data_IF_662939746286
#
_entry.id   IF_662939746286
#
_cell.length_a   1.000
_cell.length_b   1.000
_cell.length_c   1.000
_cell.angle_alpha   90.00
_cell.angle_beta   90.00
_cell.angle_gamma   90.00
#
_symmetry.space_group_name_H-M   'P 1'
#
loop_
_entity.id
_entity.type
_entity.pdbx_description
1 polymer ?
#
# COMPACT_ATOMS: atom_id res chain seq x y z
N UNK A 1 -25.58 -4.33 -7.10
CA UNK A 1 -25.43 -6.14 -7.03
C UNK A 1 -24.07 -6.91 -7.96
N UNK A 2 -23.57 -7.97 -7.41
CA UNK A 2 -22.71 -8.47 -8.26
C UNK A 2 -23.41 -9.80 -9.21
N UNK A 3 -23.65 -10.18 -9.89
CA UNK A 3 -23.64 -11.68 -10.54
C UNK A 3 -23.40 -12.65 -9.45
N UNK A 4 -24.63 -13.48 -9.32
CA UNK A 4 -24.03 -14.95 -9.09
C UNK A 4 -22.96 -15.78 -8.82
N UNK A 5 -22.55 -15.76 -10.58
CA UNK A 5 -21.64 -16.45 -10.90
C UNK A 5 -20.08 -15.72 -10.70
N UNK A 6 -19.93 -14.20 -10.33
CA UNK A 6 -19.09 -14.18 -10.30
C UNK A 6 -18.85 -14.23 -8.48
N UNK A 7 -19.67 -13.76 -8.30
CA UNK A 7 -20.12 -14.05 -6.32
C UNK A 7 -19.69 -15.67 -5.99
N UNK A 8 -20.06 -16.20 -6.71
CA UNK A 8 -19.12 -17.82 -6.83
C UNK A 8 -18.11 -18.23 -6.88
N UNK A 9 -17.51 -17.24 -7.86
CA UNK A 9 -16.51 -17.71 -8.54
C UNK A 9 -15.07 -16.70 -7.54
N UNK A 10 -15.81 -15.62 -7.05
CA UNK A 10 -14.77 -15.17 -6.11
C UNK A 10 -14.90 -15.59 -4.28
N UNK A 11 -16.00 -16.69 -4.10
CA UNK A 11 -15.90 -17.44 -2.76
C UNK A 11 -14.80 -18.62 -2.91
N UNK A 12 -15.25 -19.11 -3.94
CA UNK A 12 -14.27 -20.40 -4.25
C UNK A 12 -12.49 -19.67 -4.54
N UNK A 13 -12.48 -18.85 -5.00
CA UNK A 13 -11.23 -18.03 -4.88
C UNK A 13 -10.71 -18.25 -3.45
N UNK A 14 -10.84 -17.03 -2.36
CA UNK A 14 -10.55 -17.16 -1.42
C UNK A 14 -11.01 -18.57 -0.40
N UNK A 15 -11.96 -19.36 -0.84
CA UNK A 15 -11.67 -20.67 0.15
C UNK A 15 -10.73 -21.41 -0.04
N UNK A 16 -9.93 -22.08 -1.53
CA UNK A 16 -9.10 -22.29 -2.14
C UNK A 16 -7.59 -21.42 -1.59
N UNK A 17 -7.55 -20.19 -2.06
CA UNK A 17 -6.23 -19.71 -1.47
C UNK A 17 -5.95 -19.34 -0.08
N UNK A 18 -7.07 -19.54 0.69
CA UNK A 18 -7.38 -19.24 2.44
C UNK A 18 -6.51 -20.97 2.78
N UNK A 19 -6.78 -22.00 1.85
CA UNK A 19 -6.10 -23.13 2.34
C UNK A 19 -4.74 -23.32 1.99
N UNK A 20 -4.50 -22.92 0.22
CA UNK A 20 -2.90 -22.52 0.19
C UNK A 20 -2.26 -22.05 1.19
N UNK A 21 -2.77 -20.62 1.40
CA UNK A 21 -1.54 -20.08 2.34
C UNK A 21 -1.66 -20.94 3.94
N UNK A 22 -2.75 -21.41 4.89
CA UNK A 22 -2.53 -21.92 5.59
C UNK A 22 -1.64 -23.41 5.64
N UNK A 23 -2.06 -24.02 4.31
CA UNK A 23 -1.07 -25.45 3.96
C UNK A 23 0.41 -25.18 3.94
N UNK A 24 0.71 -23.74 3.52
CA UNK A 24 2.05 -23.58 3.12
C UNK A 24 2.85 -22.93 4.42
N UNK A 25 1.69 -22.62 5.73
CA UNK A 25 2.23 -22.24 6.98
C UNK A 25 2.40 -20.80 6.97
N UNK A 26 1.21 -19.92 5.89
CA UNK A 26 1.22 -18.43 5.99
C UNK A 26 0.71 -17.64 6.78
N UNK A 27 1.06 -17.33 7.77
CA UNK A 27 0.18 -16.89 8.94
C UNK A 27 0.00 -14.68 8.15
N UNK A 28 -1.62 -14.70 7.50
CA UNK A 28 -2.18 -13.58 7.20
C UNK A 28 -2.69 -12.53 8.50
N UNK A 29 -2.02 -12.38 9.81
CA UNK A 29 -2.41 -11.49 10.16
C UNK A 29 -2.38 -9.60 9.50
N UNK A 30 -3.54 -8.95 10.14
CA UNK A 30 -3.47 -7.56 9.62
C UNK A 30 -2.89 -6.83 10.34
N UNK A 31 -2.39 -7.22 11.79
CA UNK A 31 -1.93 -5.89 13.20
C UNK A 31 -0.64 -5.88 12.81
N UNK A 32 0.39 -6.74 12.36
CA UNK A 32 1.98 -7.35 12.74
C UNK A 32 2.66 -6.32 11.40
N UNK A 33 1.95 -5.41 10.55
CA UNK A 33 2.63 -5.44 9.21
C UNK A 33 4.16 -4.56 9.45
N UNK A 34 3.78 -3.45 10.28
CA UNK A 34 4.90 -2.14 10.47
C UNK A 34 6.28 -3.12 10.95
N UNK A 35 5.97 -4.36 12.10
CA UNK A 35 7.08 -5.49 12.32
C UNK A 35 7.63 -6.11 11.18
N UNK A 36 6.54 -7.02 10.34
CA UNK A 36 7.09 -7.11 8.97
C UNK A 36 7.67 -6.58 7.99
N UNK A 37 7.65 -5.23 7.86
CA UNK A 37 8.26 -4.21 7.11
C UNK A 37 9.63 -3.51 7.94
N UNK A 38 9.64 -3.71 9.17
CA UNK A 38 11.07 -3.15 9.69
C UNK A 38 11.97 -4.49 9.84
N UNK A 39 11.13 -5.64 9.87
CA UNK A 39 12.06 -6.96 10.05
C UNK A 39 12.89 -7.24 8.56
N UNK A 40 12.05 -6.87 7.69
CA UNK A 40 12.19 -6.98 6.43
C UNK A 40 13.48 -6.00 5.81
N UNK A 41 13.29 -4.81 5.58
CA UNK A 41 14.01 -3.47 5.60
C UNK A 41 15.23 -3.49 6.80
N UNK A 42 15.41 -4.03 7.75
CA UNK A 42 16.56 -4.04 8.73
C UNK A 42 17.15 -5.46 8.52
N UNK A 43 16.35 -6.22 8.38
CA UNK A 43 17.35 -7.85 7.96
C UNK A 43 18.49 -8.10 8.68
N UNK A 44 19.46 -8.80 7.79
CA UNK A 44 20.82 -9.13 8.34
C UNK A 44 21.68 -7.40 8.58
N UNK A 45 21.68 -6.77 7.84
CA UNK A 45 22.76 -4.98 7.44
C UNK A 45 22.06 -4.36 8.98
N UNK A 46 23.04 -3.22 8.79
CA UNK A 46 22.87 -2.04 9.82
C UNK A 46 21.51 -1.46 9.76
N UNK A 47 20.32 -1.75 10.64
CA UNK A 47 18.80 -0.87 10.57
C UNK A 47 18.60 0.03 10.46
N UNK A 48 17.36 0.55 9.79
CA UNK A 48 17.09 2.20 9.40
C UNK A 48 17.36 3.05 10.76
N UNK A 49 17.54 3.69 10.58
CA UNK A 49 17.28 4.58 11.81
C UNK A 49 15.74 5.65 12.12
N UNK A 50 15.11 4.77 12.26
CA UNK A 50 13.58 4.82 12.32
C UNK A 50 13.44 5.52 13.66
N UNK A 51 12.65 6.71 13.55
CA UNK A 51 11.83 7.42 14.63
C UNK A 51 11.36 7.39 15.44
N UNK A 52 10.96 5.69 16.03
CA UNK A 52 10.77 5.00 17.25
C UNK A 52 10.10 3.56 16.57
N UNK A 53 9.45 2.96 17.87
CA UNK A 53 9.30 1.58 17.80
C UNK A 53 8.17 1.21 16.84
N UNK A 54 7.28 2.46 16.77
CA UNK A 54 6.35 2.02 14.79
C UNK A 54 6.83 2.78 13.88
N UNK A 55 6.41 2.62 12.51
CA UNK A 55 6.80 3.18 11.40
C UNK A 55 5.79 4.38 11.10
N UNK A 56 6.39 5.65 11.09
CA UNK A 56 5.40 6.91 11.25
C UNK A 56 5.09 6.91 9.70
N UNK A 57 3.71 7.32 9.96
CA UNK A 57 3.41 8.38 8.09
C UNK A 57 4.49 8.41 6.92
N UNK A 58 5.20 9.52 7.73
CA UNK A 58 6.02 10.33 6.16
C UNK A 58 6.87 8.42 6.28
N UNK A 59 7.38 7.55 7.03
CA UNK A 59 8.19 6.57 6.20
C UNK A 59 7.60 5.71 6.00
N UNK A 60 6.29 5.62 6.34
CA UNK A 60 5.40 4.47 5.51
C UNK A 60 5.28 5.25 3.90
N UNK A 61 4.95 6.41 3.80
CA UNK A 61 4.64 6.95 2.57
C UNK A 61 5.35 6.71 2.19
N UNK A 62 7.25 7.10 2.30
CA UNK A 62 8.29 7.23 1.50
C UNK A 62 8.75 5.75 1.10
N UNK A 63 8.73 4.98 2.25
CA UNK A 63 8.81 2.82 1.74
C UNK A 63 7.99 2.90 0.54
N UNK A 64 6.67 3.29 0.38
CA UNK A 64 5.33 2.52 -0.19
C UNK A 64 6.15 3.21 -1.43
N UNK A 65 6.23 4.51 -1.40
CA UNK A 65 6.77 5.06 -2.78
C UNK A 65 7.58 4.33 -3.85
N UNK A 66 8.70 3.65 -2.73
CA UNK A 66 9.88 3.17 -2.90
C UNK A 66 9.62 1.56 -3.23
N UNK A 67 8.53 1.19 -3.51
CA UNK A 67 7.87 -0.47 -3.84
C UNK A 67 7.65 -0.15 -5.47
N UNK A 68 8.50 0.04 -6.49
CA UNK A 68 8.23 0.25 -7.55
C UNK A 68 8.60 -1.26 -8.69
N UNK A 69 8.77 -1.43 -9.83
CA UNK A 69 8.83 -2.42 -10.81
C UNK A 69 10.19 -3.37 -10.53
N UNK A 70 10.62 -3.89 -9.18
CA UNK A 70 11.60 -4.59 -8.81
C UNK A 70 11.36 -5.65 -8.02
N UNK A 71 12.16 -6.69 -8.04
CA UNK A 71 12.46 -7.96 -6.75
C UNK A 71 11.85 -7.08 -5.39
N UNK A 72 11.72 -8.00 -4.40
CA UNK A 72 11.83 -7.55 -3.03
C UNK A 72 13.12 -7.21 -2.25
N UNK A 73 14.47 -8.00 -3.09
CA UNK A 73 15.88 -7.92 -2.71
C UNK A 73 16.05 -6.44 -2.95
N UNK A 74 15.76 -6.13 -4.66
CA UNK A 74 15.79 -4.55 -5.01
C UNK A 74 15.18 -3.29 -4.69
N UNK A 75 13.76 -3.63 -4.11
CA UNK A 75 13.16 -2.82 -3.35
C UNK A 75 13.97 -2.39 -2.05
N UNK A 76 13.99 -3.14 -1.14
CA UNK A 76 15.12 -3.14 -0.65
C UNK A 76 16.28 -2.50 -0.28
N UNK A 77 17.16 -2.87 -1.02
CA UNK A 77 18.27 -2.24 -1.00
C UNK A 77 17.93 -1.17 -1.86
N UNK A 78 16.96 -0.60 -2.62
CA UNK A 78 16.57 1.02 -3.09
C UNK A 78 16.00 1.69 -1.61
N UNK A 79 15.23 1.01 -1.02
CA UNK A 79 15.00 1.78 0.10
C UNK A 79 15.95 1.94 1.01
N UNK A 80 16.78 1.33 1.42
CA UNK A 80 18.21 1.02 2.19
C UNK A 80 19.10 2.43 2.07
N UNK A 81 19.19 2.66 0.24
CA UNK A 81 20.07 3.49 0.21
C UNK A 81 19.30 5.11 0.44
N UNK A 82 18.13 5.03 0.16
CA UNK A 82 17.46 6.39 0.14
C UNK A 82 17.20 7.32 1.53
N UNK A 83 16.37 5.72 2.54
CA UNK A 83 16.36 5.85 3.78
C UNK A 83 17.44 6.61 4.75
N UNK A 84 18.29 6.69 4.03
CA UNK A 84 19.25 7.57 5.49
C UNK A 84 19.41 9.13 4.87
N UNK A 85 19.26 9.53 3.64
CA UNK A 85 18.67 10.40 2.93
C UNK A 85 17.48 11.56 3.31
N UNK A 86 16.90 10.80 3.76
CA UNK A 86 15.16 10.73 3.58
C UNK A 86 15.30 11.67 5.55
N UNK A 87 15.99 10.21 6.39
CA UNK A 87 16.57 11.38 7.77
C UNK A 87 17.57 12.31 7.21
N UNK A 88 18.08 12.07 6.87
CA UNK A 88 19.82 13.45 6.68
C UNK A 88 19.02 14.69 6.42
N UNK A 89 18.46 14.94 5.12
CA UNK A 89 18.20 15.76 4.31
C UNK A 89 16.86 16.55 4.14
N UNK A 90 16.00 15.65 4.82
CA UNK A 90 14.15 16.06 5.20
C UNK A 90 13.87 15.66 6.47
N UNK A 91 14.42 15.32 7.14
CA UNK A 91 14.61 15.53 8.31
C UNK A 91 13.18 15.03 8.89
N UNK A 92 13.10 13.36 8.28
CA UNK A 92 11.91 12.38 8.08
C UNK A 92 10.65 13.22 8.12
N UNK A 93 10.59 14.64 7.18
CA UNK A 93 8.96 15.06 7.16
C UNK A 93 8.77 15.46 5.87
N UNK A 94 7.55 14.39 5.15
CA UNK A 94 7.49 14.59 3.54
C UNK A 94 7.62 15.86 3.27
N UNK A 95 7.04 16.97 4.04
CA UNK A 95 6.59 18.54 3.65
C UNK A 95 7.83 19.04 2.98
N UNK A 96 9.33 18.39 3.48
CA UNK A 96 10.91 19.06 3.36
C UNK A 96 11.10 18.66 1.91
N UNK A 97 10.40 17.91 1.27
CA UNK A 97 10.47 17.01 -0.14
C UNK A 97 10.53 18.35 -1.20
N UNK A 98 11.26 18.91 -2.05
CA UNK A 98 11.44 19.86 -2.62
C UNK A 98 11.96 19.25 -3.83
N UNK A 99 11.71 19.86 -5.42
CA UNK A 99 12.47 19.46 -6.83
C UNK A 99 13.47 19.84 -7.07
N UNK A 100 14.69 20.17 -6.09
CA UNK A 100 15.82 20.98 -5.74
C UNK A 100 16.72 20.09 -5.22
N UNK A 101 16.01 19.39 -4.02
CA UNK A 101 16.55 18.15 -3.32
C UNK A 101 16.81 17.11 -3.96
N UNK A 102 15.60 16.03 -4.68
CA UNK A 102 14.93 14.94 -5.00
C UNK A 102 16.04 15.03 -6.91
N UNK A 103 16.37 16.14 -7.28
CA UNK A 103 16.92 16.28 -8.39
C UNK A 103 18.32 15.05 -8.81
N UNK A 104 19.07 15.37 -7.30
CA UNK A 104 20.19 14.66 -6.95
C UNK A 104 19.97 13.34 -6.72
N UNK A 105 18.87 12.77 -6.31
CA UNK A 105 18.36 11.00 -5.69
C UNK A 105 18.40 10.54 -6.94
N UNK A 106 19.13 9.51 -7.45
CA UNK A 106 19.37 8.76 -8.40
C UNK A 106 17.81 8.06 -8.01
N UNK A 107 16.51 8.89 -7.76
CA UNK A 107 16.06 7.22 -7.36
C UNK A 107 15.47 6.82 -8.96
N UNK A 108 14.79 5.18 -8.62
CA UNK A 108 14.93 3.95 -9.78
C UNK A 108 13.51 4.10 -10.93
N UNK A 109 12.70 5.17 -10.74
CA UNK A 109 11.69 5.83 -11.49
C UNK A 109 11.30 7.21 -11.61
N UNK A 110 11.09 8.66 -12.02
CA UNK A 110 10.65 9.48 -12.66
C UNK A 110 9.63 10.34 -11.46
N UNK A 111 8.91 8.93 -11.78
CA UNK A 111 7.26 9.24 -10.93
C UNK A 111 7.54 8.98 -9.45
N UNK A 112 8.39 8.53 -8.92
CA UNK A 112 8.96 8.31 -7.34
C UNK A 112 9.30 9.84 -6.80
N UNK A 113 9.97 10.52 -7.61
CA UNK A 113 10.17 12.28 -7.43
C UNK A 113 8.74 12.77 -7.11
N UNK A 114 8.36 12.66 -8.31
CA UNK A 114 7.19 13.36 -8.41
C UNK A 114 6.27 13.41 -7.20
N UNK A 115 5.54 12.22 -7.03
CA UNK A 115 4.94 11.36 -5.66
C UNK A 115 5.65 12.23 -4.37
N UNK A 116 6.29 11.77 -3.98
CA UNK A 116 7.57 12.81 -3.33
C UNK A 116 6.94 14.17 -2.91
N UNK A 117 7.50 14.69 -4.25
CA UNK A 117 7.16 16.41 -4.12
C UNK A 117 5.62 16.53 -4.16
N UNK A 118 5.01 15.81 -4.89
CA UNK A 118 3.31 15.95 -4.34
C UNK A 118 2.81 16.12 -3.37
N UNK A 119 3.34 15.15 -2.56
CA UNK A 119 2.35 14.55 -1.41
C UNK A 119 2.98 15.74 -0.58
N UNK A 120 4.01 16.48 -0.96
CA UNK A 120 4.87 17.55 -0.10
C UNK A 120 3.98 18.66 -0.15
N UNK A 121 3.47 19.40 -1.22
CA UNK A 121 2.56 20.48 -2.06
C UNK A 121 0.91 20.19 -1.21
N UNK A 122 0.54 18.53 -1.19
CA UNK A 122 -0.90 18.58 -0.73
C UNK A 122 -0.15 18.77 0.57
N UNK A 123 0.55 18.39 1.68
CA UNK A 123 0.82 18.64 3.36
C UNK A 123 0.42 20.07 3.13
N UNK A 124 1.71 20.32 2.48
CA UNK A 124 1.32 22.14 2.51
C UNK A 124 0.09 23.31 2.44
N UNK A 125 -0.13 22.81 1.06
CA UNK A 125 -1.07 23.59 0.69
C UNK A 125 -2.28 23.61 2.20
N UNK A 126 -2.23 22.18 2.22
CA UNK A 126 -3.77 22.38 3.63
C UNK A 126 -3.04 22.19 5.07
N UNK A 127 -1.30 22.79 4.90
CA UNK A 127 -1.43 23.47 6.66
C UNK A 127 -1.12 21.97 7.55
N UNK A 128 -1.07 21.02 7.03
CA UNK A 128 -1.35 19.83 7.76
C UNK A 128 0.29 18.65 7.99
N UNK A 129 0.28 18.03 8.86
CA UNK A 129 1.67 16.46 9.33
C UNK A 129 1.04 15.86 7.92
N UNK A 130 1.73 14.73 7.73
CA UNK A 130 1.45 13.36 7.21
C UNK A 130 0.00 12.63 7.95
N UNK A 131 0.69 12.40 9.30
CA UNK A 131 -0.16 12.08 10.49
C UNK A 131 -1.71 12.46 10.56
N UNK A 132 -1.55 13.64 10.36
CA UNK A 132 -3.21 14.58 10.71
C UNK A 132 -3.57 14.12 8.89
N UNK A 133 -2.71 14.12 7.98
CA UNK A 133 -3.42 13.32 6.62
C UNK A 133 -4.25 12.09 6.65
N UNK A 134 -2.97 11.26 7.36
CA UNK A 134 -3.95 10.10 7.49
C UNK A 134 -4.94 9.56 8.30
N UNK A 135 -4.68 10.53 8.83
CA UNK A 135 -6.45 10.52 10.16
C UNK A 135 -7.20 10.95 9.78
N UNK A 136 -7.29 12.26 8.63
CA UNK A 136 -7.87 12.36 7.78
C UNK A 136 -8.69 11.42 6.79
N UNK A 137 -7.67 10.44 6.27
CA UNK A 137 -8.13 9.58 5.36
C UNK A 137 -8.45 8.22 5.98
N UNK A 138 -8.75 8.01 7.10
CA UNK A 138 -9.20 7.09 8.39
C UNK A 138 -10.32 7.22 8.33
N UNK A 139 -11.06 8.67 9.02
CA UNK A 139 -11.57 9.50 8.86
C UNK A 139 -13.19 9.67 7.71
N UNK A 140 -12.39 9.15 6.63
CA UNK A 140 -13.20 9.16 5.27
C UNK A 140 -13.03 7.63 5.08
N UNK A 141 -12.50 6.83 5.27
CA UNK A 141 -12.71 5.13 5.46
C UNK A 141 -13.46 4.27 6.32
N UNK A 142 -13.47 4.93 7.42
CA UNK A 142 -15.04 4.75 8.68
C UNK A 142 -16.55 5.06 8.10
N UNK A 143 -16.39 6.03 7.07
CA UNK A 143 -17.73 5.71 6.12
C UNK A 143 -17.84 5.08 4.69
N UNK A 144 -17.15 4.27 4.39
CA UNK A 144 -17.19 4.06 3.42
C UNK A 144 -18.40 2.85 3.15
N UNK A 145 -19.05 3.07 1.80
CA UNK A 145 -20.31 2.30 1.65
C UNK A 145 -19.99 1.25 0.14
N UNK A 146 -20.91 0.43 -0.26
CA UNK A 146 -20.66 -0.37 -1.16
C UNK A 146 -20.58 0.45 -2.61
N UNK A 147 -21.48 1.74 -2.76
CA UNK A 147 -21.40 2.55 -3.79
C UNK A 147 -19.60 3.40 -3.96
N UNK A 148 -19.57 3.21 -2.63
CA UNK A 148 -18.32 4.47 -2.82
C UNK A 148 -17.16 3.44 -1.25
N UNK A 149 -16.81 1.90 -1.92
CA UNK A 149 -15.95 1.09 -0.95
C UNK A 149 -14.61 1.32 -0.51
N UNK A 150 -13.98 2.68 -1.29
CA UNK A 150 -12.57 3.35 -1.16
C UNK A 150 -12.58 4.61 -0.93
N UNK A 151 -13.09 4.95 -0.19
CA UNK A 151 -12.52 6.41 0.01
C UNK A 151 -11.80 7.11 0.39
N UNK A 152 -11.18 6.65 1.01
CA UNK A 152 -9.46 6.80 1.37
C UNK A 152 -8.55 7.25 0.16
N UNK A 153 -8.99 6.04 -0.76
CA UNK A 153 -8.04 5.70 -2.21
C UNK A 153 -8.73 6.51 -3.05
N UNK A 154 -9.59 6.64 -3.30
CA UNK A 154 -10.38 7.84 -3.68
C UNK A 154 -9.40 9.27 -4.01
N UNK A 155 -9.73 9.44 -2.34
CA UNK A 155 -8.96 10.82 -2.28
C UNK A 155 -7.54 11.12 -2.20
N UNK A 156 -6.89 10.23 -1.88
CA UNK A 156 -5.29 10.27 -2.07
C UNK A 156 -4.85 10.26 -3.72
N UNK A 157 -5.61 9.20 -4.05
CA UNK A 157 -5.64 9.50 -5.60
C UNK A 157 -5.89 10.86 -6.47
N UNK A 158 -6.89 11.66 -6.02
CA UNK A 158 -7.11 12.99 -6.85
C UNK A 158 -5.95 13.76 -6.02
N UNK A 159 -5.32 13.65 -5.00
CA UNK A 159 -4.19 14.68 -4.35
C UNK A 159 -2.95 14.10 -5.22
N UNK A 160 -3.06 13.14 -5.73
CA UNK A 160 -1.85 12.54 -6.32
C UNK A 160 -1.93 13.15 -7.65
N UNK A 161 -3.04 13.72 -8.29
CA UNK A 161 -3.44 13.10 -9.95
C UNK A 161 -2.62 12.03 -11.05
N UNK A 162 -2.49 10.76 -10.21
CA UNK A 162 -2.23 9.73 -10.68
C UNK A 162 -3.04 8.89 -11.23
N UNK A 163 -2.80 8.90 -12.54
CA UNK A 163 -3.60 7.90 -13.32
C UNK A 163 -3.68 6.38 -12.99
N UNK A 164 -2.69 5.82 -12.15
CA UNK A 164 -1.99 4.73 -11.29
C UNK A 164 -1.63 4.71 -9.56
N UNK A 165 -2.36 3.47 -9.49
CA UNK A 165 -2.14 3.89 -8.07
C UNK A 165 -1.81 2.99 -6.96
N UNK A 166 -1.20 1.54 -7.60
CA UNK A 166 -1.10 0.40 -7.11
C UNK A 166 -0.37 0.46 -5.46
N UNK A 167 1.15 1.53 -5.58
CA UNK A 167 1.97 1.90 -4.12
C UNK A 167 1.27 2.87 -3.33
N UNK A 168 -0.01 3.64 -3.62
CA UNK A 168 -1.06 4.46 -3.20
C UNK A 168 -1.75 3.78 -2.75
N UNK A 169 -2.29 2.52 -3.55
CA UNK A 169 -3.33 1.61 -2.50
C UNK A 169 -2.87 0.42 -1.51
N UNK A 170 -1.39 0.58 -1.63
CA UNK A 170 -0.38 -0.31 -0.54
C UNK A 170 -0.36 0.51 0.32
N UNK A 171 0.17 1.84 0.15
CA UNK A 171 -0.36 3.22 1.31
C UNK A 171 -1.43 3.03 2.36
N UNK A 172 -2.64 2.75 1.95
CA UNK A 172 -4.33 3.39 2.12
C UNK A 172 -4.14 2.23 2.92
N UNK A 173 -3.92 0.41 2.03
CA UNK A 173 -3.91 -0.56 3.03
C UNK A 173 -3.19 -1.01 3.96
N UNK A 174 -1.48 -0.24 4.10
CA UNK A 174 -0.71 -0.48 4.82
C UNK A 174 -0.72 0.29 6.11
N UNK A 175 -1.03 1.68 5.61
CA UNK A 175 -0.54 3.07 6.76
C UNK A 175 -2.02 3.19 7.44
N UNK A 176 -2.70 3.91 6.45
CA UNK A 176 -3.86 4.20 6.62
C UNK A 176 -4.93 2.85 7.09
N UNK A 177 -4.56 1.40 7.14
CA UNK A 177 -5.63 0.40 7.38
C UNK A 177 -7.04 0.74 7.00
N UNK A 178 -7.11 1.42 5.56
CA UNK A 178 -8.18 1.65 4.88
C UNK A 178 -8.73 0.33 3.45
N UNK A 179 -9.77 0.16 3.39
CA UNK A 179 -10.34 -0.76 2.01
C UNK A 179 -9.42 -0.88 1.09
N UNK A 180 -8.67 -2.28 0.62
CA UNK A 180 -7.27 -1.41 -0.89
C UNK A 180 -7.07 -3.08 -0.54
N UNK A 181 -7.03 -2.93 -2.38
CA UNK A 181 -6.76 -4.30 -3.04
C UNK A 181 -5.63 -3.95 -4.07
N UNK A 182 -4.76 -3.81 -3.92
CA UNK A 182 -3.60 -3.41 -4.63
C UNK A 182 -3.58 -4.89 -5.21
N UNK A 183 -3.64 -4.90 -6.67
CA UNK A 183 -3.64 -5.76 -7.82
C UNK A 183 -1.80 -5.22 -8.62
N UNK A 184 -0.95 -6.70 -8.13
CA UNK A 184 0.46 -6.95 -8.44
C UNK A 184 -0.03 -8.11 -9.89
N UNK A 185 1.18 -8.03 -10.42
CA UNK A 185 1.43 -9.92 -11.29
C UNK A 185 0.97 -10.73 -10.52
N UNK A 186 1.61 -10.90 -9.45
CA UNK A 186 1.21 -12.16 -8.77
C UNK A 186 -0.13 -11.82 -8.40
N UNK A 187 -0.79 -10.78 -7.77
CA UNK A 187 -1.85 -10.94 -7.78
C UNK A 187 -3.29 -11.15 -9.27
N UNK A 188 -2.46 -10.42 -9.52
CA UNK A 188 -3.68 -10.48 -11.44
C UNK A 188 -3.04 -12.29 -11.70
N UNK A 189 -2.43 -12.95 -11.92
CA UNK A 189 -2.17 -14.66 -11.98
C UNK A 189 -3.02 -15.24 -11.18
N UNK A 190 -3.54 -14.80 -9.81
CA UNK A 190 -4.23 -15.18 -8.76
C UNK A 190 -6.33 -15.01 -9.25
N UNK A 191 -5.91 -13.61 -9.83
CA UNK A 191 -7.54 -13.30 -10.25
C UNK A 191 -7.73 -13.99 -11.81
N UNK A 192 -6.62 -14.31 -12.50
CA UNK A 192 -6.91 -14.69 -13.80
C UNK A 192 -7.10 -16.32 -13.53
N UNK A 193 -6.50 -17.18 -13.02
CA UNK A 193 -6.64 -18.36 -12.28
C UNK A 193 -8.14 -18.91 -11.81
N UNK A 194 -8.65 -17.35 -11.30
CA UNK A 194 -10.24 -17.79 -10.74
C UNK A 194 -11.15 -17.08 -11.66
N UNK A 195 -11.10 -16.64 -13.35
CA UNK A 195 -11.38 -15.75 -13.55
C UNK A 195 -12.38 -14.27 -13.12
N UNK A 196 -11.69 -13.80 -12.19
CA UNK A 196 -11.90 -12.83 -11.52
C UNK A 196 -11.42 -11.50 -12.06
N UNK A 197 -12.30 -10.38 -12.55
CA UNK A 197 -12.24 -9.18 -13.02
C UNK A 197 -10.68 -8.26 -12.23
N UNK A 198 -10.04 -7.75 -12.64
CA UNK A 198 -8.97 -7.28 -12.66
C UNK A 198 -9.01 -5.54 -11.96
N UNK A 199 -10.13 -5.70 -11.39
CA UNK A 199 -10.95 -4.37 -10.80
C UNK A 199 -10.88 -4.23 -9.40
N UNK A 200 -10.09 -3.64 -8.58
CA UNK A 200 -9.67 -3.19 -7.46
C UNK A 200 -10.83 -2.85 -6.69
N UNK A 201 -11.46 -2.28 -7.23
CA UNK A 201 -13.09 -1.29 -6.55
C UNK A 201 -13.96 -2.47 -6.41
N UNK A 202 -13.88 -3.27 -7.73
CA UNK A 202 -15.21 -4.52 -7.55
C UNK A 202 -14.58 -5.54 -6.66
N UNK A 203 -13.79 -5.42 -6.26
CA UNK A 203 -12.63 -6.49 -5.56
C UNK A 203 -13.14 -6.39 -3.58
N UNK A 204 -12.69 -4.94 -3.80
CA UNK A 204 -13.16 -4.32 -2.28
C UNK A 204 -14.93 -4.67 -2.24
N UNK A 205 -15.23 -4.51 -2.82
CA UNK A 205 -17.34 -4.23 -2.80
C UNK A 205 -17.64 -5.84 -2.73
N UNK A 206 -16.96 -6.44 -3.22
CA UNK A 206 -16.96 -7.86 -3.40
C UNK A 206 -17.00 -8.91 -1.61
N UNK A 207 -15.56 -7.88 -1.42
CA UNK A 207 -15.24 -8.03 0.30
C UNK A 207 -16.43 -7.97 1.11
N UNK A 208 -16.53 -6.60 0.71
CA UNK A 208 -17.68 -6.02 2.05
C UNK A 208 -19.16 -6.42 1.67
N UNK A 209 -19.42 -6.93 0.60
CA UNK A 209 -20.64 -7.72 0.39
C UNK A 209 -20.86 -8.89 1.00
N UNK A 210 -19.58 -9.65 1.42
CA UNK A 210 -19.30 -10.79 2.07
C UNK A 210 -19.45 -10.51 3.19
N UNK A 211 -19.08 -9.38 3.62
CA UNK A 211 -18.26 -9.12 5.32
C UNK A 211 -16.82 -9.28 5.79
N UNK A 212 -16.37 -9.45 4.52
CA UNK A 212 -14.76 -10.15 4.59
C UNK A 212 -13.93 -8.57 4.75
N UNK A 213 -12.57 -8.93 5.55
CA UNK A 213 -11.67 -7.92 5.44
C UNK A 213 -10.94 -7.61 4.38
N UNK A 214 -11.49 -6.71 3.24
CA UNK A 214 -10.56 -6.78 2.02
C UNK A 214 -9.28 -6.54 2.29
N UNK A 215 -8.17 -5.91 3.37
CA UNK A 215 -7.39 -5.99 3.40
C UNK A 215 -6.60 -7.50 3.64
N UNK A 216 -7.15 -7.91 4.78
CA UNK A 216 -6.92 -9.46 4.63
C UNK A 216 -7.14 -10.40 3.23
N UNK A 217 -8.10 -10.48 2.32
CA UNK A 217 -7.96 -11.70 1.20
C UNK A 217 -7.19 -10.84 0.31
N UNK A 218 -7.06 -9.29 -0.05
CA UNK A 218 -5.91 -8.89 -0.21
C UNK A 218 -4.45 -9.47 0.06
N UNK A 219 -3.89 -9.59 0.75
CA UNK A 219 -3.02 -10.50 1.63
C UNK A 219 -3.16 -11.85 0.77
N UNK A 220 -3.68 -12.69 1.49
CA UNK A 220 -4.39 -14.23 0.84
C UNK A 220 -3.98 -14.57 -0.82
N UNK A 221 -4.60 -12.94 -1.58
CA UNK A 221 -4.18 -13.38 -2.74
C UNK A 221 -2.77 -13.15 -3.31
N UNK A 222 -1.90 -12.34 -2.24
CA UNK A 222 -0.84 -11.94 -2.68
C UNK A 222 0.46 -13.61 -2.18
N UNK A 223 -0.02 -14.29 -1.49
CA UNK A 223 0.62 -14.33 -0.55
C UNK A 223 0.21 -16.25 -0.63
N UNK A 224 -0.90 -16.17 -1.93
CA UNK A 224 -0.82 -17.77 -2.07
C UNK A 224 -0.07 -17.89 -3.05
N UNK A 225 0.73 -19.40 -2.73
CA UNK A 225 1.60 -20.15 -3.91
C UNK A 225 1.06 -20.07 -4.90
N UNK A 226 1.57 -19.75 -6.13
CA UNK A 226 1.36 -19.36 -7.96
C UNK A 226 2.11 -20.39 -8.55
#
# INVERSE_FOLDING_TARGET
MFDAELCARFQRAVADLTAEVGAAGINIADDDVDAEVRRWLDGPDSALAWAGPGITPDEWLFITTLYGTMTLDGQRTHIQKFFPLFVRQVNRDIRNFTPALLAEWRLRQPWMKTRLCRMAEVLLERGQTCGEYVDTLRDLESRATLENPMPAFRQIMRDHRAGEGKTLSVFIRDCVKGNCFPIDSRVASQLERYGLPKDEQGLVGLCLDFGLNPRRIARIFYQAPG
#
